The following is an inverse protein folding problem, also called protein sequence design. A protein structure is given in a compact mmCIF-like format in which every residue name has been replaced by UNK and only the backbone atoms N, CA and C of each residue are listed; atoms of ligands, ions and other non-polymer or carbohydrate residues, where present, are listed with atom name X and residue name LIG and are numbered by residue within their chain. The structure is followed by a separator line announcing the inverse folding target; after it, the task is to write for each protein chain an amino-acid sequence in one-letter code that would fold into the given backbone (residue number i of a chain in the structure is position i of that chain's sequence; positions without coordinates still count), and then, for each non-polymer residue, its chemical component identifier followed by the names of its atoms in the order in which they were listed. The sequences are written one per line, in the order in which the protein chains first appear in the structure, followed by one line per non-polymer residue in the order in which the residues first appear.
data_IF_987698336520
#
_entry.id   IF_987698336520
#
_cell.length_a   1.000
_cell.length_b   1.000
_cell.length_c   1.000
_cell.angle_alpha   90.00
_cell.angle_beta   90.00
_cell.angle_gamma   90.00
#
_symmetry.space_group_name_H-M   'P 1'
#
loop_
_entity.id
_entity.type
_entity.pdbx_description
1 polymer ?
#
# COMPACT_ATOMS: atom_id res chain seq x y z
N UNK A 1 -7.25 4.18 15.43
CA UNK A 1 -6.14 4.70 15.05
C UNK A 1 -4.83 3.79 15.40
N UNK A 2 -4.30 3.52 14.64
CA UNK A 2 -2.88 2.41 15.37
C UNK A 2 -1.29 3.09 15.11
N UNK A 3 -0.44 3.34 16.56
CA UNK A 3 1.13 3.39 16.12
C UNK A 3 1.54 2.88 15.34
N UNK A 4 2.84 3.04 14.62
CA UNK A 4 3.43 2.56 13.25
C UNK A 4 4.23 1.21 14.20
N UNK A 5 4.23 1.29 15.95
CA UNK A 5 4.54 -0.19 16.29
C UNK A 5 3.56 -1.07 16.34
N UNK A 6 2.42 -0.37 16.50
CA UNK A 6 1.35 -1.72 16.81
C UNK A 6 0.63 -2.61 15.45
N UNK A 7 1.04 -1.37 14.42
CA UNK A 7 0.79 -2.27 12.72
C UNK A 7 1.73 -3.13 12.71
N UNK A 8 3.37 -2.34 12.49
CA UNK A 8 4.56 -3.14 12.61
C UNK A 8 4.29 -4.67 13.44
N UNK A 9 3.08 -4.92 14.80
CA UNK A 9 2.69 -5.77 15.35
C UNK A 9 1.91 -6.91 14.47
N UNK A 10 1.06 -5.84 14.15
CA UNK A 10 -0.28 -6.54 13.67
C UNK A 10 0.22 -7.40 12.22
N UNK A 11 0.88 -6.82 11.40
CA UNK A 11 1.08 -7.24 9.74
C UNK A 11 2.71 -8.15 10.20
N UNK A 12 3.42 -8.63 11.01
CA UNK A 12 4.63 -8.49 10.82
C UNK A 12 5.45 -8.33 10.06
N UNK A 13 5.73 -7.11 10.22
CA UNK A 13 6.48 -6.13 9.48
C UNK A 13 7.07 -5.15 10.18
N UNK A 14 9.08 -5.18 9.74
CA UNK A 14 9.42 -4.17 10.62
C UNK A 14 9.05 -3.25 10.39
N UNK A 15 9.38 -2.37 11.35
CA UNK A 15 8.99 -0.98 11.55
C UNK A 15 9.13 0.18 10.43
N UNK A 16 10.65 -0.35 9.94
CA UNK A 16 12.07 0.38 9.13
C UNK A 16 10.79 0.13 7.74
N UNK A 17 10.60 -1.47 7.17
CA UNK A 17 9.79 -1.15 6.09
C UNK A 17 8.27 -0.26 5.96
N UNK A 18 7.73 0.06 7.09
CA UNK A 18 6.40 0.75 7.25
C UNK A 18 7.03 2.52 6.67
N UNK A 19 8.13 2.76 7.39
CA UNK A 19 8.84 4.17 7.36
C UNK A 19 8.87 3.81 5.40
N UNK A 20 9.50 2.96 5.23
CA UNK A 20 10.47 2.95 4.07
C UNK A 20 8.39 2.74 2.96
N UNK A 21 7.53 2.59 3.55
CA UNK A 21 6.36 2.88 2.55
C UNK A 21 5.86 4.10 2.43
N UNK A 22 5.77 4.84 3.99
CA UNK A 22 5.70 6.21 3.99
C UNK A 22 6.43 7.20 3.20
N UNK A 23 7.91 7.05 2.87
CA UNK A 23 8.37 7.34 2.49
C UNK A 23 8.32 7.34 0.52
N UNK A 24 7.83 6.13 0.47
CA UNK A 24 7.42 5.96 -1.40
C UNK A 24 6.05 6.63 -1.70
N UNK A 25 5.21 7.00 -0.56
CA UNK A 25 4.07 7.79 -0.98
C UNK A 25 3.16 6.52 -0.64
N UNK A 26 2.61 5.70 -0.19
CA UNK A 26 2.09 4.63 0.11
C UNK A 26 0.75 5.52 1.06
N UNK A 27 1.36 6.01 1.99
CA UNK A 27 0.13 6.45 2.66
C UNK A 27 0.42 7.87 2.55
N UNK A 28 -0.38 8.69 1.45
CA UNK A 28 -0.62 10.17 1.61
C UNK A 28 -1.36 11.38 2.46
N UNK A 29 -2.33 10.66 3.72
CA UNK A 29 -3.11 11.13 4.32
C UNK A 29 -2.72 10.55 5.54
N UNK A 30 -1.57 10.04 6.06
CA UNK A 30 -0.96 9.31 7.24
C UNK A 30 -0.65 10.80 7.98
N UNK A 31 -1.79 10.40 9.64
CA UNK A 31 -1.37 11.69 10.34
C UNK A 31 0.10 11.12 11.19
N UNK A 32 0.24 12.35 11.38
CA UNK A 32 1.43 12.36 12.39
C UNK A 32 0.98 13.20 13.34
N UNK A 33 1.48 13.12 14.61
CA UNK A 33 1.62 13.67 16.02
C UNK A 33 2.73 13.71 16.59
N UNK A 34 3.29 15.25 16.78
CA UNK A 34 4.99 14.75 16.66
C UNK A 34 5.79 14.21 16.18
N UNK A 35 6.73 13.55 16.91
CA UNK A 35 7.06 12.05 15.58
C UNK A 35 6.36 10.83 15.43
N UNK A 36 5.30 10.73 16.04
CA UNK A 36 4.08 9.38 16.08
C UNK A 36 3.67 9.34 14.43
N UNK A 37 3.64 8.46 14.02
CA UNK A 37 3.04 8.49 12.78
C UNK A 37 1.49 7.34 13.72
N UNK A 38 0.36 7.73 13.22
CA UNK A 38 -1.11 7.37 13.27
C UNK A 38 -1.47 6.32 11.81
N UNK A 39 -1.67 5.39 12.21
CA UNK A 39 -2.60 4.42 11.00
C UNK A 39 -4.02 4.54 10.93
N UNK A 40 -4.57 4.85 10.32
CA UNK A 40 -6.35 4.51 10.27
C UNK A 40 -6.71 3.53 9.27
N UNK A 41 -7.80 3.22 9.13
CA UNK A 41 -8.14 1.73 9.02
C UNK A 41 -7.82 1.99 7.54
N UNK A 42 -8.12 2.94 6.46
CA UNK A 42 -7.88 3.07 5.35
C UNK A 42 -6.28 2.82 4.98
N UNK A 43 -5.55 3.36 5.89
CA UNK A 43 -3.79 2.33 5.67
C UNK A 43 -3.23 1.89 5.97
N UNK A 44 -4.45 0.83 6.73
CA UNK A 44 -4.58 -0.46 7.28
C UNK A 44 -4.90 -1.22 5.99
N UNK A 45 -6.16 -0.86 5.04
CA UNK A 45 -6.64 -1.35 3.87
C UNK A 45 -5.25 -1.13 2.47
N UNK A 46 -4.63 -0.08 3.06
CA UNK A 46 -3.98 0.17 1.50
C UNK A 46 -2.31 -0.73 2.04
N UNK A 47 -2.05 -0.95 3.42
CA UNK A 47 -0.94 -1.97 3.27
C UNK A 47 -0.95 -3.51 3.34
N UNK A 48 -2.55 -3.49 3.51
CA UNK A 48 -3.36 -5.53 2.86
C UNK A 48 -2.78 -5.44 1.37
N UNK A 49 -3.06 -4.30 0.74
CA UNK A 49 -3.11 -4.85 -0.64
C UNK A 49 -1.42 -4.44 -1.05
N UNK A 50 -1.00 -3.61 -0.46
CA UNK A 50 0.63 -3.36 -0.57
C UNK A 50 0.94 -5.02 -0.81
N UNK A 51 0.51 -5.88 0.59
CA UNK A 51 1.15 -6.80 0.66
C UNK A 51 1.03 -7.43 -0.19
N UNK A 52 -0.23 -8.04 -0.08
CA UNK A 52 -1.11 -8.86 -1.12
C UNK A 52 -0.56 -8.80 -2.97
N UNK A 53 -0.15 -7.21 -3.53
CA UNK A 53 0.42 -7.17 -4.44
C UNK A 53 1.55 -7.67 -4.53
N UNK A 54 2.68 -7.68 -3.81
CA UNK A 54 3.90 -8.11 -3.69
C UNK A 54 4.08 -9.59 -3.86
N UNK A 55 3.15 -10.11 -3.07
CA UNK A 55 2.93 -11.67 -2.94
C UNK A 55 2.38 -12.40 -4.37
N UNK A 56 1.90 -11.60 -5.20
CA UNK A 56 1.43 -11.64 -6.70
C UNK A 56 2.59 -11.53 -7.78
N UNK A 57 3.91 -10.91 -7.23
CA UNK A 57 5.10 -10.43 -7.86
C UNK A 57 5.45 -9.52 -8.38
N UNK A 58 4.59 -8.60 -8.07
CA UNK A 58 4.62 -7.05 -8.40
C UNK A 58 5.83 -6.62 -7.29
N UNK A 59 6.72 -5.70 -8.40
CA UNK A 59 7.56 -4.68 -8.21
C UNK A 59 7.13 -3.55 -6.93
N UNK A 60 7.52 -2.72 -6.58
CA UNK A 60 7.55 -1.85 -5.27
C UNK A 60 6.86 -0.53 -6.37
N UNK A 61 7.61 -0.74 -7.99
CA UNK A 61 7.38 0.41 -8.72
C UNK A 61 5.56 0.08 -9.22
N UNK A 62 5.39 -0.94 -9.24
CA UNK A 62 3.70 -1.39 -9.64
C UNK A 62 2.75 -1.16 -9.07
N UNK A 63 3.30 -1.36 -7.89
CA UNK A 63 2.31 -1.02 -6.65
C UNK A 63 2.23 0.60 -6.59
N UNK A 64 3.34 1.35 -6.56
CA UNK A 64 3.44 2.60 -6.55
C UNK A 64 2.06 3.57 -7.97
N UNK A 65 2.23 2.47 -8.93
CA UNK A 65 1.36 2.91 -10.05
C UNK A 65 -0.08 2.43 -9.76
N UNK A 66 -0.12 1.44 -8.70
CA UNK A 66 -1.70 1.11 -8.68
C UNK A 66 -2.47 1.85 -7.84
N UNK A 67 -1.87 2.78 -6.92
CA UNK A 67 -2.19 3.79 -6.06
C UNK A 67 -1.86 5.10 -6.53
N UNK A 68 -2.02 5.17 -7.79
CA UNK A 68 -1.69 6.21 -8.30
C UNK A 68 -2.98 6.62 -9.11
N UNK A 69 -2.89 5.20 -9.89
CA UNK A 69 -4.70 4.83 -11.03
C UNK A 69 -5.45 4.88 -10.01
N UNK A 70 -5.50 4.71 -8.29
CA UNK A 70 -6.44 4.61 -7.03
C UNK A 70 -7.30 6.01 -6.64
N UNK A 71 -6.05 6.79 -6.97
CA UNK A 71 -5.99 8.20 -6.41
C UNK A 71 -6.70 8.98 -7.48
N UNK A 72 -6.80 8.57 -9.04
CA UNK A 72 -7.15 9.04 -9.85
C UNK A 72 -8.52 8.86 -10.03
N UNK A 73 -9.15 8.26 -9.31
CA UNK A 73 -10.66 8.36 -8.88
C UNK A 73 -11.42 6.84 -9.75
N UNK A 74 -12.54 7.32 -10.40
CA UNK A 74 -13.21 6.13 -10.95
C UNK A 74 -12.53 5.93 -12.56
N UNK A 75 -11.92 6.97 -13.09
CA UNK A 75 -11.57 6.71 -14.19
C UNK A 75 -10.33 5.63 -14.05
N UNK A 76 -9.57 5.54 -13.43
CA UNK A 76 -8.68 4.17 -13.32
C UNK A 76 -8.99 3.07 -13.04
N UNK A 77 -10.01 3.15 -13.18
CA UNK A 77 -10.67 1.50 -12.63
C UNK A 77 -10.60 0.61 -13.51
N UNK A 78 -10.53 0.60 -14.51
CA UNK A 78 -10.11 -0.11 -15.72
C UNK A 78 -8.93 -0.22 -15.76
N UNK A 79 -7.55 0.48 -15.60
CA UNK A 79 -6.52 0.76 -15.94
C UNK A 79 -6.17 -0.57 -14.35
N UNK A 80 -7.03 -0.29 -13.29
CA UNK A 80 -6.45 -1.13 -12.24
C UNK A 80 -6.63 -2.38 -12.41
N UNK A 81 -7.79 -2.71 -13.10
CA UNK A 81 -8.58 -4.57 -13.47
C UNK A 81 -7.19 -4.64 -14.50
N UNK A 82 -7.08 -3.67 -15.57
CA UNK A 82 -6.11 -4.52 -16.11
C UNK A 82 -4.94 -5.29 -15.90
N UNK A 83 -4.28 -4.39 -14.91
CA UNK A 83 -2.99 -3.85 -14.36
C UNK A 83 -2.89 -6.08 -13.63
N UNK A 84 -3.72 -5.99 -13.00
CA UNK A 84 -4.12 -6.91 -11.74
C UNK A 84 -4.21 -8.40 -13.04
N UNK A 85 -5.31 -8.06 -14.18
CA UNK A 85 -5.65 -9.41 -14.77
C UNK A 85 -4.41 -9.57 -15.80
N UNK A 86 -3.48 -9.13 -16.26
CA UNK A 86 -2.41 -9.08 -16.82
C UNK A 86 -1.36 -9.66 -15.96
N UNK A 87 -1.16 -9.31 -14.57
CA UNK A 87 -0.56 -10.40 -13.65
C UNK A 87 -0.69 -11.60 -13.21
N UNK A 88 -2.31 -11.90 -13.14
CA UNK A 88 -2.97 -13.02 -13.24
C UNK A 88 -2.01 -14.05 -14.08
N UNK A 89 -2.79 -13.69 -15.29
CA UNK A 89 -2.38 -14.23 -16.63
C UNK A 89 -1.02 -14.61 -16.71
N UNK A 90 -0.10 -13.60 -16.43
CA UNK A 90 1.53 -13.88 -16.69
C UNK A 90 1.66 -15.23 -14.92
N UNK A 91 1.47 -14.92 -14.43
CA UNK A 91 1.37 -16.00 -13.27
C UNK A 91 0.68 -17.58 -13.87
N UNK A 92 0.09 -17.43 -14.80
CA UNK A 92 -0.70 -18.90 -15.31
C UNK A 92 -0.15 -19.09 -16.37
#
# INVERSE_FOLDING_TARGET
MYTIGQVSAMFGLPVSTLRYYDKEGFFPNLERKGNIRYFSDNELEALRIIECLKKSGLEIKDIKQFFVWVSEGSSSYEKRKELFEARKSAVE
#
